data_IF_239855946048
#
_entry.id   IF_239855946048
#
_cell.length_a   1.000
_cell.length_b   1.000
_cell.length_c   1.000
_cell.angle_alpha   90.00
_cell.angle_beta   90.00
_cell.angle_gamma   90.00
#
_symmetry.space_group_name_H-M   'P 1'
#
loop_
_entity.id
_entity.type
_entity.pdbx_description
1 polymer ?
#
# COMPACT_ATOMS: atom_id res chain seq x y z
N UNK A 1 -4.20 6.04 -27.20
CA UNK A 1 -5.40 5.07 -26.77
C UNK A 1 -6.04 6.20 -25.32
N UNK A 2 -7.12 6.69 -25.55
CA UNK A 2 -8.21 7.14 -24.21
C UNK A 2 -7.95 6.10 -23.24
N UNK A 3 -7.82 6.90 -22.09
CA UNK A 3 -7.87 6.55 -20.53
C UNK A 3 -9.20 6.76 -19.94
N UNK A 4 -9.70 5.71 -19.66
CA UNK A 4 -10.79 5.46 -18.54
C UNK A 4 -10.69 5.88 -17.28
N UNK A 5 -11.80 6.27 -16.31
CA UNK A 5 -11.64 7.14 -14.82
C UNK A 5 -12.83 6.61 -14.39
N UNK A 6 -12.89 6.30 -13.16
CA UNK A 6 -13.71 5.97 -12.56
C UNK A 6 -13.86 6.15 -11.15
N UNK A 7 -14.33 6.68 -10.07
CA UNK A 7 -14.32 6.60 -8.71
C UNK A 7 -14.56 5.78 -8.02
N UNK A 8 -15.29 4.17 -8.30
CA UNK A 8 -16.00 3.11 -8.07
C UNK A 8 -15.32 1.96 -8.88
N UNK A 9 -14.82 1.23 -7.30
CA UNK A 9 -14.54 -0.35 -8.24
C UNK A 9 -15.88 -1.15 -9.55
N UNK A 10 -17.11 -1.03 -8.94
CA UNK A 10 -18.33 -1.92 -9.86
C UNK A 10 -17.99 -1.07 -11.14
N UNK A 11 -17.52 -0.04 -11.42
CA UNK A 11 -17.76 0.71 -12.91
C UNK A 11 -16.75 0.10 -13.76
N UNK A 12 -15.37 -0.38 -12.91
CA UNK A 12 -14.77 -0.97 -13.96
C UNK A 12 -15.05 -2.04 -14.40
N UNK A 13 -14.75 -2.60 -15.88
CA UNK A 13 -15.24 -3.64 -16.38
C UNK A 13 -14.50 -4.54 -16.14
N UNK A 14 -15.67 -5.84 -16.26
CA UNK A 14 -15.46 -7.20 -15.49
C UNK A 14 -14.12 -7.46 -15.76
N UNK A 15 -13.64 -7.83 -16.60
CA UNK A 15 -12.43 -7.75 -17.25
C UNK A 15 -11.15 -7.58 -16.29
N UNK A 16 -10.99 -6.35 -16.38
CA UNK A 16 -9.58 -5.27 -15.75
C UNK A 16 -10.36 -5.81 -14.38
N UNK A 17 -11.58 -5.24 -13.95
CA UNK A 17 -11.72 -5.96 -11.98
C UNK A 17 -11.37 -7.04 -11.67
N UNK A 18 -11.40 -8.10 -12.22
CA UNK A 18 -11.27 -9.59 -11.43
C UNK A 18 -9.49 -9.96 -11.19
N UNK A 19 -8.92 -9.11 -12.24
CA UNK A 19 -7.73 -9.24 -12.25
C UNK A 19 -7.21 -8.29 -11.00
N UNK A 20 -7.61 -7.24 -11.20
CA UNK A 20 -7.33 -6.14 -10.29
C UNK A 20 -7.30 -6.40 -8.65
N UNK A 21 -8.71 -7.26 -8.48
CA UNK A 21 -8.83 -7.48 -6.94
C UNK A 21 -7.75 -8.72 -6.75
N UNK A 22 -7.08 -9.41 -7.55
CA UNK A 22 -6.31 -10.64 -6.94
C UNK A 22 -4.84 -9.86 -6.90
N UNK A 23 -4.49 -8.52 -7.24
CA UNK A 23 -3.52 -7.86 -7.44
C UNK A 23 -2.37 -7.43 -5.95
N UNK A 24 -3.51 -6.85 -5.27
CA UNK A 24 -2.95 -6.68 -3.92
C UNK A 24 -4.19 -5.82 -3.47
N UNK A 25 -3.95 -5.62 -1.96
CA UNK A 25 -4.81 -4.83 -0.53
C UNK A 25 -5.44 -3.46 -1.16
N UNK A 26 -5.02 -2.92 -2.21
CA UNK A 26 -5.09 -1.20 -2.33
C UNK A 26 -6.27 -1.43 -3.10
N UNK A 27 -6.90 -2.51 -4.10
CA UNK A 27 -7.46 -2.35 -5.09
C UNK A 27 -8.84 -3.41 -4.17
N UNK A 28 -8.83 -3.91 -3.35
CA UNK A 28 -9.89 -4.66 -2.61
C UNK A 28 -11.26 -3.74 -2.15
N UNK A 29 -12.18 -4.27 -2.16
CA UNK A 29 -13.45 -3.44 -1.50
C UNK A 29 -13.30 -2.64 -0.57
N UNK A 30 -12.58 -3.36 0.77
CA UNK A 30 -12.22 -3.34 1.95
C UNK A 30 -11.39 -2.03 2.19
N UNK A 31 -10.40 -1.83 0.90
CA UNK A 31 -9.64 -0.56 0.68
C UNK A 31 -10.16 0.64 0.13
N UNK A 32 -11.24 0.43 -0.91
CA UNK A 32 -11.82 1.33 -0.93
C UNK A 32 -12.67 1.72 0.00
N UNK A 33 -13.25 1.02 0.39
CA UNK A 33 -14.07 1.45 1.66
C UNK A 33 -13.41 2.32 2.70
N UNK A 34 -12.41 1.73 2.89
CA UNK A 34 -11.42 2.50 4.03
C UNK A 34 -11.34 4.43 3.59
N UNK A 35 -11.25 3.85 2.26
CA UNK A 35 -10.84 5.40 1.63
C UNK A 35 -11.36 6.55 2.11
N UNK A 36 -12.61 5.88 1.53
CA UNK A 36 -13.97 7.03 1.81
C UNK A 36 -14.54 7.13 3.59
N UNK A 37 -14.23 6.09 3.95
CA UNK A 37 -14.13 6.50 5.69
C UNK A 37 -13.00 7.17 6.30
N UNK A 38 -11.79 7.62 5.59
CA UNK A 38 -11.00 8.55 5.79
C UNK A 38 -10.86 9.68 5.16
N UNK A 39 -12.17 10.09 4.47
CA UNK A 39 -12.66 11.50 3.39
C UNK A 39 -11.91 11.76 2.87
N UNK A 40 -11.28 10.34 1.97
CA UNK A 40 -10.65 10.79 1.02
C UNK A 40 -11.93 10.13 -0.73
N UNK A 41 -10.91 10.51 -2.12
CA UNK A 41 -12.26 9.97 -2.80
C UNK A 41 -10.96 9.37 -3.59
N UNK A 42 -11.38 8.02 -3.70
CA UNK A 42 -10.47 6.69 -5.05
C UNK A 42 -11.13 7.10 -6.62
N UNK A 43 -10.14 7.23 -6.84
CA UNK A 43 -9.82 6.85 -8.68
C UNK A 43 -9.00 6.24 -9.06
N UNK A 44 -9.85 5.38 -9.86
CA UNK A 44 -9.15 4.34 -10.76
C UNK A 44 -9.20 4.94 -11.91
N UNK A 45 -7.62 4.89 -12.67
CA UNK A 45 -7.18 5.10 -13.91
C UNK A 45 -7.57 3.75 -14.93
N UNK A 46 -7.69 2.98 -15.60
CA UNK A 46 -7.22 2.39 -16.24
C UNK A 46 -7.62 2.24 -18.11
N UNK A 47 -7.00 1.41 -18.64
CA UNK A 47 -7.44 0.95 -20.17
C UNK A 47 -7.04 -0.89 -19.79
N UNK A 48 -7.03 -0.54 -21.28
CA UNK A 48 -6.92 -2.13 -21.52
C UNK A 48 -5.36 -2.94 -21.40
N UNK A 49 -4.59 -2.50 -20.66
CA UNK A 49 -3.38 -2.90 -20.09
C UNK A 49 -2.77 -2.62 -18.51
N UNK A 50 -3.61 -1.62 -18.41
CA UNK A 50 -3.12 -1.42 -16.67
C UNK A 50 -4.50 -0.66 -16.35
N UNK A 51 -4.06 -0.77 -15.14
CA UNK A 51 -4.72 0.55 -14.05
C UNK A 51 -3.92 0.88 -12.72
N UNK A 52 -4.76 1.80 -12.51
CA UNK A 52 -4.19 2.33 -10.69
C UNK A 52 -5.05 3.48 -10.22
N UNK A 53 -4.93 3.19 -9.19
CA UNK A 53 -5.49 3.88 -7.93
C UNK A 53 -4.85 5.09 -7.41
N UNK A 54 -5.86 6.35 -7.44
CA UNK A 54 -5.30 7.64 -7.08
C UNK A 54 -6.13 7.46 -5.61
N UNK A 55 -5.69 7.76 -4.61
CA UNK A 55 -6.39 8.71 -3.19
C UNK A 55 -6.36 9.69 -3.44
N UNK A 56 -7.40 10.94 -3.28
CA UNK A 56 -7.81 11.83 -3.84
C UNK A 56 -8.12 13.01 -2.22
N UNK A 57 -6.94 13.44 -1.33
CA UNK A 57 -7.00 13.86 -0.51
C UNK A 57 -7.05 15.64 -0.68
N UNK A 58 -8.30 15.98 0.33
CA UNK A 58 -8.27 17.87 0.42
C UNK A 58 -8.07 18.01 1.17
N UNK A 59 -6.80 19.08 1.44
CA UNK A 59 -6.25 20.05 2.24
C UNK A 59 -6.92 21.30 1.81
N UNK A 60 -7.88 21.79 3.07
CA UNK A 60 -8.40 23.03 2.78
C UNK A 60 -9.48 23.28 1.23
N UNK A 61 -8.73 24.27 0.24
CA UNK A 61 -9.47 24.56 -1.11
C UNK A 61 -8.32 23.68 -2.16
N UNK A 62 -7.37 22.90 -1.85
CA UNK A 62 -6.52 21.80 -2.62
C UNK A 62 -7.13 20.89 -2.57
N UNK A 63 -6.52 20.04 -3.59
CA UNK A 63 -6.48 18.54 -3.57
C UNK A 63 -4.97 17.95 -4.13
N UNK A 64 -4.45 16.97 -3.04
CA UNK A 64 -3.61 15.83 -3.43
C UNK A 64 -3.97 14.59 -4.32
N UNK A 65 -3.26 14.02 -5.03
CA UNK A 65 -3.15 12.89 -5.37
C UNK A 65 -2.26 11.39 -4.47
N UNK A 66 -2.59 10.75 -4.15
CA UNK A 66 -1.76 10.00 -3.35
C UNK A 66 -1.44 8.62 -4.00
N UNK A 67 -0.35 7.96 -4.28
CA UNK A 67 -0.49 6.39 -4.54
C UNK A 67 -0.10 5.42 -3.89
N UNK A 68 -1.12 4.45 -3.92
CA UNK A 68 -1.31 4.02 -2.44
C UNK A 68 0.16 2.22 -3.03
N UNK A 69 0.14 1.97 -4.55
CA UNK A 69 0.79 1.18 -5.33
C UNK A 69 0.83 1.80 -7.13
N UNK A 70 2.01 1.40 -7.16
CA UNK A 70 2.02 1.36 -8.93
C UNK A 70 1.31 0.59 -10.25
N UNK A 71 0.91 1.15 -11.05
CA UNK A 71 0.16 0.40 -12.13
C UNK A 71 0.43 -0.75 -12.21
N UNK A 72 -0.93 -1.71 -11.95
CA UNK A 72 -1.21 -3.24 -12.68
C UNK A 72 -1.20 -3.39 -13.74
N UNK A 73 -0.02 -4.36 -14.45
CA UNK A 73 -0.35 -4.47 -15.87
C UNK A 73 -1.37 -5.82 -15.91
N UNK A 74 -1.82 -5.32 -16.67
CA UNK A 74 -2.94 -6.53 -17.22
C UNK A 74 -2.66 -7.18 -18.01
N UNK A 75 -1.73 -7.60 -18.78
CA UNK A 75 -1.14 -8.50 -19.99
C UNK A 75 -0.20 -9.15 -19.38
N UNK A 76 0.37 -10.17 -19.99
CA UNK A 76 1.64 -11.16 -19.93
C UNK A 76 2.66 -10.59 -19.74
N UNK A 77 2.89 -9.75 -20.09
CA UNK A 77 4.79 -9.30 -20.43
C UNK A 77 4.48 -7.41 -19.28
N UNK A 78 5.70 -7.34 -19.01
CA UNK A 78 5.97 -6.67 -18.15
C UNK A 78 6.15 -5.52 -19.50
N UNK A 79 5.57 -3.96 -19.00
CA UNK A 79 5.44 -3.08 -20.19
C UNK A 79 5.95 -1.66 -19.03
N UNK A 80 6.42 -0.79 -20.09
CA UNK A 80 6.80 0.72 -20.00
C UNK A 80 5.29 1.20 -19.71
N UNK A 81 5.50 1.65 -18.89
CA UNK A 81 3.90 2.52 -17.95
C UNK A 81 3.88 4.30 -18.21
N UNK A 82 5.26 4.40 -18.60
CA UNK A 82 5.76 6.04 -18.31
C UNK A 82 4.22 6.55 -19.53
N UNK A 83 3.79 6.53 -20.64
CA UNK A 83 2.75 7.29 -21.42
C UNK A 83 1.71 7.38 -20.56
N UNK A 84 1.39 6.25 -19.86
CA UNK A 84 -0.04 5.91 -18.82
C UNK A 84 0.21 6.58 -18.35
N UNK A 85 1.27 6.80 -17.44
CA UNK A 85 1.33 7.67 -16.20
C UNK A 85 1.22 9.21 -16.20
N UNK A 86 1.43 9.70 -17.21
CA UNK A 86 1.70 11.09 -17.84
C UNK A 86 0.44 11.30 -18.52
N UNK A 87 -0.50 10.04 -18.93
CA UNK A 87 -1.79 10.69 -19.22
C UNK A 87 -3.03 10.47 -18.14
N UNK A 88 -2.52 9.65 -16.90
CA UNK A 88 -3.69 9.95 -15.88
C UNK A 88 -3.00 10.64 -15.29
N UNK A 89 -1.74 11.27 -15.03
CA UNK A 89 -1.99 12.48 -14.94
C UNK A 89 -2.35 14.00 -15.09
N UNK A 90 -2.54 14.03 -16.27
CA UNK A 90 -3.16 14.96 -17.05
C UNK A 90 -4.84 14.56 -16.66
N UNK A 91 -5.37 13.57 -16.38
CA UNK A 91 -6.73 13.32 -16.31
C UNK A 91 -6.85 13.96 -14.83
N UNK A 92 -6.00 13.49 -13.54
CA UNK A 92 -6.00 14.31 -12.41
C UNK A 92 -6.34 15.84 -12.41
N UNK A 93 -5.55 16.35 -13.00
CA UNK A 93 -5.36 17.92 -13.32
C UNK A 93 -6.65 18.09 -14.13
N UNK A 94 -7.16 17.82 -15.15
CA UNK A 94 -8.00 18.36 -15.53
C UNK A 94 -9.52 17.87 -15.36
N UNK A 95 -9.82 16.96 -14.45
CA UNK A 95 -10.95 16.29 -14.15
C UNK A 95 -11.26 16.52 -12.77
N UNK A 96 -10.13 16.43 -11.88
CA UNK A 96 -10.35 16.47 -10.68
C UNK A 96 -9.75 17.17 -10.00
N UNK A 97 -9.25 18.18 -10.78
CA UNK A 97 -8.33 19.46 -9.86
C UNK A 97 -7.65 19.22 -9.25
N UNK A 98 -6.09 18.11 -9.35
CA UNK A 98 -5.48 17.89 -8.31
C UNK A 98 -4.48 18.92 -8.80
N UNK A 99 -4.02 19.49 -7.41
CA UNK A 99 -3.00 20.22 -7.90
C UNK A 99 -1.23 19.70 -7.52
N UNK A 100 -1.25 18.55 -6.88
CA UNK A 100 0.20 17.81 -7.14
C UNK A 100 -0.15 16.66 -6.46
N UNK A 101 0.70 15.75 -6.88
CA UNK A 101 0.66 14.61 -5.74
C UNK A 101 1.73 14.21 -5.17
N UNK A 102 1.10 13.76 -4.03
CA UNK A 102 1.91 13.54 -2.65
C UNK A 102 2.90 12.39 -2.90
N UNK A 103 4.01 12.46 -1.95
CA UNK A 103 5.25 11.34 -1.71
C UNK A 103 4.62 9.95 -1.56
N UNK A 104 5.20 9.68 -2.93
CA UNK A 104 4.42 8.04 -2.23
C UNK A 104 4.65 6.70 -1.75
N UNK A 105 3.89 6.03 -1.16
CA UNK A 105 3.76 5.13 0.20
C UNK A 105 5.31 4.35 -0.01
N UNK A 106 5.75 3.50 1.09
CA UNK A 106 6.60 2.90 0.59
C UNK A 106 6.61 1.17 -0.27
N UNK A 107 5.19 1.38 -0.35
CA UNK A 107 4.76 0.32 -0.88
C UNK A 107 4.51 0.32 -2.60
N UNK A 108 4.87 1.81 -2.61
CA UNK A 108 4.60 1.44 -4.02
C UNK A 108 5.90 1.66 -5.01
N UNK A 109 6.30 0.58 -5.32
CA UNK A 109 7.54 0.12 -6.33
C UNK A 109 7.77 0.30 -7.89
N UNK A 110 7.15 1.52 -8.27
CA UNK A 110 7.17 2.27 -9.38
C UNK A 110 9.07 1.69 -9.89
N UNK A 111 8.76 1.02 -11.46
CA UNK A 111 10.36 0.70 -12.18
C UNK A 111 9.97 1.86 -13.05
N UNK A 112 8.76 2.48 -13.49
CA UNK A 112 8.93 4.04 -14.62
C UNK A 112 8.10 4.66 -13.72
N UNK A 113 8.57 6.26 -14.41
CA UNK A 113 7.85 7.16 -13.62
C UNK A 113 7.65 8.22 -14.57
N UNK A 114 6.64 9.29 -14.37
CA UNK A 114 6.11 10.60 -14.97
C UNK A 114 7.35 11.26 -15.82
N UNK A 115 7.48 11.73 -16.70
CA UNK A 115 7.91 12.59 -18.06
C UNK A 115 8.54 13.97 -16.70
N UNK A 116 9.37 14.24 -16.83
CA UNK A 116 9.58 15.55 -16.14
C UNK A 116 9.88 15.10 -14.54
N UNK A 117 9.56 14.04 -13.84
CA UNK A 117 9.94 13.48 -12.54
C UNK A 117 11.09 13.68 -11.96
N UNK A 118 11.66 14.07 -10.86
CA UNK A 118 12.62 13.76 -9.98
C UNK A 118 12.41 12.30 -9.51
N UNK A 119 13.64 11.38 -9.40
CA UNK A 119 13.15 10.07 -8.84
C UNK A 119 14.26 10.22 -7.92
N UNK A 120 14.45 9.03 -6.70
CA UNK A 120 15.51 8.80 -6.16
C UNK A 120 14.96 6.86 -6.49
N UNK A 121 16.50 5.95 -6.31
CA UNK A 121 16.52 5.21 -6.15
C UNK A 121 15.30 4.88 -4.77
N UNK A 122 14.61 3.55 -4.79
CA UNK A 122 13.77 3.00 -3.79
C UNK A 122 13.38 1.31 -3.81
N UNK A 123 13.78 0.91 -2.54
CA UNK A 123 13.62 -0.54 -3.05
C UNK A 123 13.11 -1.23 -1.79
N UNK A 124 12.62 -2.23 -1.55
CA UNK A 124 11.87 -3.03 -0.70
C UNK A 124 12.73 -3.88 -0.58
N UNK A 125 12.52 -4.93 0.91
CA UNK A 125 12.93 -6.62 0.70
C UNK A 125 11.77 -7.44 0.65
N UNK A 126 11.82 -8.10 -0.59
CA UNK A 126 10.56 -9.10 -0.76
C UNK A 126 11.14 -10.56 -0.15
N UNK A 127 10.96 -11.28 0.48
CA UNK A 127 11.06 -12.51 0.82
C UNK A 127 10.09 -13.64 -0.19
N UNK A 128 10.54 -14.28 -1.16
CA UNK A 128 9.48 -15.52 -2.00
C UNK A 128 9.29 -16.33 -0.85
N UNK A 129 7.83 -16.51 -0.43
CA UNK A 129 7.39 -17.55 0.47
C UNK A 129 7.05 -18.58 -0.16
N UNK A 130 7.13 -18.66 -1.42
CA UNK A 130 6.81 -19.95 -2.31
C UNK A 130 7.88 -20.85 -2.53
N UNK A 131 8.91 -20.60 -1.93
CA UNK A 131 10.21 -22.12 -1.49
C UNK A 131 9.58 -22.44 -0.05
N UNK A 132 10.16 -23.52 -0.41
CA UNK A 132 10.29 -24.42 0.95
C UNK A 132 10.97 -23.84 2.42
N UNK A 133 10.39 -24.28 3.80
CA UNK A 133 10.89 -23.38 4.52
C UNK A 133 12.08 -23.68 4.54
N UNK A 134 12.94 -24.75 4.84
CA UNK A 134 14.31 -25.45 4.67
C UNK A 134 15.21 -24.03 3.73
N UNK A 135 14.53 -23.89 2.99
CA UNK A 135 15.04 -23.25 1.73
C UNK A 135 15.55 -21.59 2.59
N UNK A 136 13.72 -21.03 2.68
CA UNK A 136 13.27 -19.65 3.60
C UNK A 136 14.77 -19.38 4.70
N UNK A 137 14.68 -20.77 5.56
CA UNK A 137 15.93 -20.55 6.33
C UNK A 137 17.04 -20.02 6.24
N UNK A 138 17.34 -21.02 5.48
CA UNK A 138 19.09 -21.10 4.54
C UNK A 138 19.62 -19.61 4.44
N UNK A 139 18.50 -18.80 3.76
CA UNK A 139 18.79 -17.75 3.22
C UNK A 139 18.79 -16.53 4.76
N UNK A 140 18.92 -17.15 5.70
CA UNK A 140 18.63 -15.87 6.66
C UNK A 140 19.90 -15.76 7.19
N UNK A 141 20.52 -14.61 7.20
CA UNK A 141 22.05 -14.46 7.92
C UNK A 141 22.40 -15.31 9.23
N UNK A 142 23.44 -15.61 9.41
CA UNK A 142 23.38 -16.79 10.84
C UNK A 142 23.52 -15.72 12.07
N UNK A 143 23.24 -14.39 11.76
CA UNK A 143 22.91 -13.42 13.48
C UNK A 143 21.63 -13.98 13.48
N UNK A 144 21.04 -13.48 12.85
CA UNK A 144 19.37 -13.08 12.60
C UNK A 144 18.49 -14.96 12.88
N UNK A 145 19.43 -16.07 12.47
CA UNK A 145 19.01 -17.31 12.97
C UNK A 145 19.12 -17.62 14.53
N UNK A 146 20.17 -17.18 15.16
CA UNK A 146 21.08 -17.10 16.05
C UNK A 146 20.03 -16.37 16.87
N UNK A 147 19.50 -15.08 16.87
CA UNK A 147 18.12 -14.25 17.27
C UNK A 147 17.32 -15.05 17.62
N UNK A 148 16.04 -15.38 16.58
CA UNK A 148 15.19 -16.17 16.53
C UNK A 148 15.58 -17.20 17.31
N UNK A 149 16.38 -18.66 17.29
CA UNK A 149 16.67 -19.54 17.96
C UNK A 149 16.70 -19.40 19.79
N UNK A 150 17.72 -18.13 19.63
CA UNK A 150 17.60 -17.44 21.49
C UNK A 150 16.07 -17.62 21.77
N UNK A 151 14.73 -16.66 21.13
CA UNK A 151 13.74 -16.40 21.31
C UNK A 151 13.20 -17.37 21.53
N UNK A 152 13.09 -18.50 21.05
CA UNK A 152 12.48 -19.43 20.89
C UNK A 152 12.77 -20.52 22.53
N UNK A 153 13.89 -20.54 22.17
CA UNK A 153 14.86 -20.95 23.82
C UNK A 153 14.37 -20.08 25.35
N UNK A 154 13.93 -18.99 24.97
CA UNK A 154 13.21 -17.86 26.02
C UNK A 154 12.33 -17.81 25.98
N UNK A 155 11.55 -19.05 25.08
CA UNK A 155 9.76 -19.52 25.11
C UNK A 155 9.21 -17.87 25.15
N UNK A 156 9.41 -17.19 24.14
CA UNK A 156 9.07 -15.41 23.41
C UNK A 156 8.04 -15.94 22.77
N UNK A 157 6.48 -16.09 23.17
CA UNK A 157 5.17 -16.37 22.33
C UNK A 157 4.67 -14.95 21.41
N UNK A 158 4.41 -15.12 20.35
CA UNK A 158 4.00 -14.08 19.68
C UNK A 158 2.40 -14.45 19.99
N UNK A 159 1.56 -13.24 20.25
CA UNK A 159 0.04 -13.44 20.01
C UNK A 159 -0.20 -12.22 18.95
N UNK A 160 -1.14 -13.04 18.31
CA UNK A 160 -2.28 -12.52 16.87
C UNK A 160 -3.49 -12.16 17.46
N UNK A 161 -3.72 -10.94 16.97
CA UNK A 161 -5.17 -10.55 17.33
C UNK A 161 -5.71 -9.63 16.28
N UNK A 162 -6.72 -8.43 16.72
CA UNK A 162 -7.02 -7.06 15.80
C UNK A 162 -6.86 -6.02 16.98
N UNK A 163 -8.30 -5.66 17.28
CA UNK A 163 -8.38 -4.21 18.18
C UNK A 163 -8.65 -4.34 19.36
N UNK A 164 -8.77 -6.17 19.94
CA UNK A 164 -8.15 -5.78 21.39
C UNK A 164 -6.43 -6.05 21.65
N UNK A 165 -6.25 -5.90 21.00
CA UNK A 165 -4.31 -5.81 21.12
C UNK A 165 -3.73 -4.19 20.79
N UNK A 166 -4.77 -3.60 20.57
CA UNK A 166 -4.48 -2.20 20.20
C UNK A 166 -3.68 -1.47 20.57
N UNK A 167 -4.09 -1.40 22.53
CA UNK A 167 -3.35 -0.68 22.95
C UNK A 167 -1.78 -1.14 23.43
N UNK A 168 -1.90 -1.99 23.78
CA UNK A 168 -0.35 -2.84 23.47
C UNK A 168 0.54 -2.77 22.50
N UNK A 169 -0.02 -2.78 21.01
CA UNK A 169 0.50 -2.31 20.34
C UNK A 169 1.21 -0.83 20.22
N UNK A 170 -0.14 0.57 20.52
CA UNK A 170 0.27 1.68 20.98
C UNK A 170 1.49 1.74 21.35
N UNK A 171 1.62 1.23 22.99
CA UNK A 171 2.56 1.85 23.89
C UNK A 171 3.91 1.14 23.22
N UNK A 172 4.00 0.04 22.73
CA UNK A 172 5.29 0.05 22.12
C UNK A 172 5.45 0.54 21.11
N UNK A 173 4.96 1.10 19.72
CA UNK A 173 5.22 1.85 18.66
C UNK A 173 5.72 3.43 19.52
N UNK A 174 5.01 3.82 20.44
CA UNK A 174 5.01 5.43 21.07
C UNK A 174 6.45 5.26 21.49
N UNK A 175 6.64 4.34 22.39
CA UNK A 175 8.02 4.22 23.24
C UNK A 175 9.23 3.48 21.73
N UNK A 176 8.60 3.12 20.97
CA UNK A 176 9.94 3.06 19.65
C UNK A 176 10.04 4.65 19.12
N UNK A 177 9.23 5.23 18.60
CA UNK A 177 9.27 6.61 18.17
C UNK A 177 10.18 7.48 18.94
N UNK A 178 9.83 7.22 20.16
CA UNK A 178 10.12 8.25 21.54
C UNK A 178 11.68 8.08 21.40
N UNK A 179 12.51 6.99 21.46
CA UNK A 179 13.82 6.18 21.29
C UNK A 179 14.49 7.49 20.06
N UNK A 180 13.79 7.11 19.00
CA UNK A 180 14.27 8.64 17.67
C UNK A 180 13.46 9.41 18.36
N UNK A 181 13.65 10.22 19.05
CA UNK A 181 13.22 11.88 19.76
C UNK A 181 12.11 12.07 17.96
N UNK A 182 11.08 11.13 17.98
CA UNK A 182 10.15 11.03 17.11
C UNK A 182 8.70 10.88 17.75
N UNK A 183 7.15 10.80 17.36
CA UNK A 183 6.04 11.16 17.95
C UNK A 183 5.65 9.97 17.18
N UNK A 184 5.16 9.63 17.97
CA UNK A 184 3.91 7.59 17.46
C UNK A 184 2.80 8.19 16.87
N UNK A 185 2.13 7.53 16.36
CA UNK A 185 0.42 7.73 16.16
C UNK A 185 -0.30 7.40 17.27
N UNK A 186 -1.51 8.03 16.74
CA UNK A 186 -2.84 8.28 18.10
C UNK A 186 -3.23 6.70 17.38
N UNK A 187 -3.87 6.28 18.65
CA UNK A 187 -4.80 4.66 18.30
C UNK A 187 -6.17 5.12 17.36
N UNK A 188 -6.65 6.32 16.99
CA UNK A 188 -7.46 6.01 16.52
C UNK A 188 -7.36 5.72 14.54
N UNK A 189 -5.87 6.39 14.85
CA UNK A 189 -5.15 5.82 13.19
C UNK A 189 -5.28 4.48 13.08
N UNK A 190 -4.49 3.47 13.99
CA UNK A 190 -4.89 2.27 13.49
C UNK A 190 -6.29 1.85 13.40
N UNK A 191 -7.08 2.51 14.81
CA UNK A 191 -8.53 1.49 14.49
C UNK A 191 -8.80 1.87 13.08
N UNK A 192 -8.96 2.76 12.12
CA UNK A 192 -9.71 3.13 11.21
C UNK A 192 -9.14 1.86 9.67
N UNK A 193 -7.58 1.37 10.14
CA UNK A 193 -7.62 0.31 9.51
C UNK A 193 -7.54 -1.72 9.59
N UNK A 194 -7.80 -1.38 11.28
CA UNK A 194 -8.74 -2.57 11.83
C UNK A 194 -9.87 -2.71 11.85
N UNK A 195 -10.94 -1.68 11.80
CA UNK A 195 -12.31 -1.43 11.26
C UNK A 195 -12.39 -2.16 10.33
N UNK A 196 -11.58 -1.56 9.21
CA UNK A 196 -11.73 -1.38 7.46
C UNK A 196 -11.25 -2.34 6.92
N UNK A 197 -10.45 -2.80 7.01
CA UNK A 197 -8.98 -4.15 6.22
C UNK A 197 -9.54 -5.33 6.79
N UNK A 198 -10.56 -5.41 7.68
CA UNK A 198 -10.98 -6.73 8.38
C UNK A 198 -9.66 -7.85 8.54
N UNK A 199 -10.08 -9.08 8.30
CA UNK A 199 -8.87 -10.21 8.47
C UNK A 199 -7.59 -9.53 7.59
N UNK A 200 -7.40 -8.23 6.72
CA UNK A 200 -6.43 -7.87 5.79
C UNK A 200 -5.42 -7.35 7.01
N UNK A 201 -5.92 -7.24 8.56
CA UNK A 201 -5.13 -6.33 9.14
C UNK A 201 -4.96 -6.92 10.48
N UNK A 202 -4.07 -7.30 10.73
CA UNK A 202 -3.26 -7.90 11.87
C UNK A 202 -2.29 -7.13 12.84
N UNK A 203 -2.75 -7.15 13.99
CA UNK A 203 -1.75 -6.83 15.25
C UNK A 203 -0.95 -8.10 16.05
N UNK A 204 0.61 -8.40 15.70
CA UNK A 204 1.04 -9.44 16.35
C UNK A 204 2.40 -8.46 17.15
N UNK A 205 2.07 -9.18 18.94
CA UNK A 205 2.79 -8.65 19.82
C UNK A 205 3.28 -10.02 20.57
N UNK A 206 4.80 -9.79 20.79
CA UNK A 206 5.96 -10.38 21.59
C UNK A 206 6.48 -10.41 22.51
#
# INVERSE_FOLDING_TARGET
MKLSHTTLIENIPRNIRTKMLKANIFYSLAYEKYIYEDGDIPVYIYDEKFVLLFKIHKIYMFKTAILPSEPICLTEYNCDYTDFLNKAILILNKHYKVEWISPNLATSLFSYVPSNSINIPFGSHVINLNEAEENIWSNIHSKHKNSIRNAEKNNIRIVFGGMELLDDYIKLDCQTWERSNKRGFQSSFYEKYLLNLNNNCIIAIA
#
